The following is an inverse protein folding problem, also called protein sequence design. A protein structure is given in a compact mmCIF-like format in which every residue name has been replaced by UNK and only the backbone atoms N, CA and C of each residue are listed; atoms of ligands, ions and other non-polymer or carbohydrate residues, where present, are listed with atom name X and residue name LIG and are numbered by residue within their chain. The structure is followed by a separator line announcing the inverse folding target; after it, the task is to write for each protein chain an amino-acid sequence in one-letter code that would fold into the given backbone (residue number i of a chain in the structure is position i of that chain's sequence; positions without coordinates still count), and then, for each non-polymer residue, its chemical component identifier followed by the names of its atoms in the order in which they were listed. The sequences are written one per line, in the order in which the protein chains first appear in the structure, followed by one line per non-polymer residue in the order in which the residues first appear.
data_IF_569371258534
#
_entry.id   IF_569371258534
#
_cell.length_a   1.000
_cell.length_b   1.000
_cell.length_c   1.000
_cell.angle_alpha   90.00
_cell.angle_beta   90.00
_cell.angle_gamma   90.00
#
_symmetry.space_group_name_H-M   'P 1'
#
loop_
_entity.id
_entity.type
_entity.pdbx_description
1 polymer ?
#
# COMPACT_ATOMS: atom_id res chain seq x y z
N UNK A 1 15.82 -14.30 -6.01
CA UNK A 1 16.46 -13.70 -5.31
C UNK A 1 16.67 -12.26 -5.52
N UNK A 2 16.18 -11.04 -4.38
CA UNK A 2 16.71 -9.94 -4.45
C UNK A 2 17.87 -9.17 -4.78
N UNK A 3 17.35 -8.55 -6.09
CA UNK A 3 18.97 -7.42 -6.84
C UNK A 3 19.55 -7.17 -5.28
N UNK A 4 20.90 -6.82 -4.93
CA UNK A 4 21.97 -6.25 -4.21
C UNK A 4 21.60 -4.61 -4.66
N UNK A 5 21.61 -3.89 -3.70
CA UNK A 5 21.37 -2.65 -3.36
C UNK A 5 19.60 -2.05 -3.65
N UNK A 6 18.66 -2.82 -3.75
CA UNK A 6 17.27 -2.69 -3.80
C UNK A 6 16.85 -2.13 -3.04
N UNK A 7 15.28 -1.89 -2.70
CA UNK A 7 14.62 -1.80 -1.07
C UNK A 7 13.65 -2.94 -1.32
N UNK A 8 13.44 -3.54 -0.74
CA UNK A 8 12.02 -4.39 -1.11
C UNK A 8 10.57 -3.98 -0.53
N UNK A 9 9.39 -3.91 -0.90
CA UNK A 9 8.78 -2.94 -0.96
C UNK A 9 7.24 -3.90 -1.08
N UNK A 10 6.41 -4.01 -0.08
CA UNK A 10 4.70 -4.27 -0.04
C UNK A 10 4.10 -3.48 -0.47
N UNK A 11 2.92 -3.02 -1.58
CA UNK A 11 1.89 -2.43 -0.72
C UNK A 11 0.81 -3.42 -0.45
N UNK A 12 -0.10 -2.74 0.41
CA UNK A 12 -1.03 -3.96 0.92
C UNK A 12 -2.29 -3.78 0.49
N UNK A 13 -3.51 -3.98 0.56
CA UNK A 13 -4.68 -3.34 0.44
C UNK A 13 -5.11 -2.31 0.98
N UNK A 14 -4.98 -1.22 0.45
CA UNK A 14 -5.72 -0.15 1.12
C UNK A 14 -7.21 -0.85 1.83
N UNK A 15 -7.41 0.15 2.67
CA UNK A 15 -8.82 -0.01 3.51
C UNK A 15 -10.31 0.96 2.98
N UNK A 16 -11.19 0.43 2.46
CA UNK A 16 -12.08 1.36 2.66
C UNK A 16 -12.70 1.85 3.87
N UNK A 17 -12.94 3.01 3.94
CA UNK A 17 -13.39 3.77 5.01
C UNK A 17 -14.74 4.20 4.99
N UNK A 18 -15.99 3.76 5.15
CA UNK A 18 -17.04 3.96 4.73
C UNK A 18 -17.97 2.10 4.16
N UNK A 19 -18.44 2.35 3.00
CA UNK A 19 -19.21 1.31 2.60
C UNK A 19 -18.29 0.06 1.62
N UNK A 20 -18.75 -0.91 2.25
CA UNK A 20 -18.13 -2.27 1.45
C UNK A 20 -17.96 -2.37 0.26
N UNK A 21 -18.58 -1.75 -0.81
CA UNK A 21 -18.75 -1.80 -2.03
C UNK A 21 -17.12 -0.72 -2.74
N UNK A 22 -16.89 -0.23 -1.82
CA UNK A 22 -15.45 0.65 -2.04
C UNK A 22 -14.14 -0.67 -1.73
N UNK A 23 -14.47 -1.12 -1.44
CA UNK A 23 -13.17 -2.20 -1.46
C UNK A 23 -12.65 -2.92 -2.31
N UNK A 24 -13.09 -3.01 -3.59
CA UNK A 24 -12.96 -3.27 -4.83
C UNK A 24 -11.89 -1.78 -5.37
N UNK A 25 -12.32 -0.57 -5.10
CA UNK A 25 -11.34 0.18 -5.40
C UNK A 25 -10.00 -0.03 -4.02
N UNK A 26 -10.29 -0.14 -2.91
CA UNK A 26 -9.34 -0.08 -2.03
C UNK A 26 -8.46 -1.02 -2.67
N UNK A 27 -8.45 -2.46 -3.44
CA UNK A 27 -7.90 -3.84 -3.73
C UNK A 27 -7.27 -2.52 -5.56
N UNK A 28 -7.95 -2.58 -6.07
CA UNK A 28 -7.31 -1.85 -7.47
C UNK A 28 -6.20 -0.94 -7.38
N UNK A 29 -6.46 0.19 -6.49
CA UNK A 29 -5.86 1.20 -6.18
C UNK A 29 -4.51 0.40 -5.81
N UNK A 30 -3.95 -0.76 -4.61
CA UNK A 30 -3.29 -1.32 -4.05
C UNK A 30 -2.30 -1.64 -5.31
N UNK A 31 -2.87 -2.60 -6.33
CA UNK A 31 -2.35 -3.32 -7.34
C UNK A 31 -1.89 -2.41 -8.62
N UNK A 32 -2.61 -1.25 -8.70
CA UNK A 32 -2.26 0.09 -9.42
C UNK A 32 -0.49 0.37 -8.88
N UNK A 33 -0.93 0.79 -7.78
CA UNK A 33 0.34 1.39 -7.17
C UNK A 33 1.56 -0.05 -7.19
N UNK A 34 1.24 -0.77 -6.59
CA UNK A 34 2.27 -1.92 -6.57
C UNK A 34 2.97 -2.04 -8.37
N UNK A 35 2.16 -1.86 -9.55
CA UNK A 35 2.82 -1.96 -10.62
C UNK A 35 3.45 -0.44 -10.99
N UNK A 36 2.81 0.41 -10.36
CA UNK A 36 3.51 1.74 -11.14
C UNK A 36 5.15 1.43 -10.27
N UNK A 37 5.26 1.47 -8.66
CA UNK A 37 6.64 1.13 -8.22
C UNK A 37 7.16 -0.29 -8.44
N UNK A 38 6.95 -0.89 -9.28
CA UNK A 38 7.83 -1.93 -9.47
C UNK A 38 8.46 -1.34 -10.99
N UNK A 39 7.98 -0.49 -11.65
CA UNK A 39 8.85 0.43 -12.53
C UNK A 39 10.05 1.45 -11.91
N UNK A 40 9.87 1.69 -10.90
CA UNK A 40 10.97 2.63 -10.19
C UNK A 40 12.31 1.84 -10.28
N UNK A 41 13.35 2.14 -10.57
CA UNK A 41 14.34 1.47 -10.34
C UNK A 41 15.25 1.33 -8.81
N UNK A 42 15.67 0.37 -8.36
CA UNK A 42 15.98 -0.25 -6.90
C UNK A 42 15.14 -0.26 -5.87
N UNK A 43 13.86 -0.31 -6.27
CA UNK A 43 12.53 -1.40 -5.76
C UNK A 43 12.26 -2.60 -6.14
N UNK A 44 12.57 -3.08 -5.38
CA UNK A 44 11.96 -5.19 -5.23
C UNK A 44 10.73 -4.84 -4.93
N UNK A 45 9.50 -5.18 -5.72
CA UNK A 45 8.21 -5.17 -5.17
C UNK A 45 7.46 -6.01 -4.84
N UNK A 46 6.59 -6.94 -3.97
CA UNK A 46 5.91 -7.96 -3.95
C UNK A 46 5.11 -7.96 -4.22
N UNK A 47 4.74 -9.20 -4.87
CA UNK A 47 3.35 -9.02 -5.52
C UNK A 47 2.16 -9.24 -5.31
N UNK A 48 1.19 -8.63 -5.31
CA UNK A 48 0.01 -8.73 -4.83
C UNK A 48 -0.68 -9.63 -4.12
N UNK A 49 -0.60 -10.86 -4.25
CA UNK A 49 -0.97 -12.39 -4.02
C UNK A 49 -0.52 -12.64 -2.64
N UNK A 50 0.82 -11.88 -2.17
CA UNK A 50 1.05 -12.62 -1.05
C UNK A 50 0.89 -11.08 0.23
N UNK A 51 0.49 -9.97 -0.30
CA UNK A 51 0.34 -9.02 0.16
C UNK A 51 -1.23 -9.20 0.62
N UNK A 52 -2.08 -9.34 0.04
CA UNK A 52 -3.79 -10.10 0.42
C UNK A 52 -3.92 -10.46 1.23
N UNK A 53 -2.77 -11.21 1.95
CA UNK A 53 -3.11 -12.31 3.04
C UNK A 53 -2.82 -11.15 4.33
N UNK A 54 -2.25 -10.18 4.00
CA UNK A 54 -1.70 -9.47 4.87
C UNK A 54 -3.25 -8.05 5.13
N UNK A 55 -4.29 -8.15 4.55
CA UNK A 55 -5.39 -7.38 4.90
C UNK A 55 -5.34 -6.42 5.77
N UNK A 56 -6.01 -7.44 6.88
CA UNK A 56 -6.08 -7.04 8.44
C UNK A 56 -4.95 -6.73 9.33
N UNK A 57 -3.61 -6.63 8.92
CA UNK A 57 -2.60 -6.47 9.52
C UNK A 57 -2.40 -5.49 8.85
N UNK A 58 -1.54 -4.44 10.31
CA UNK A 58 -0.97 -3.03 9.88
C UNK A 58 0.40 -3.03 10.78
N UNK A 59 0.74 -3.89 11.51
CA UNK A 59 2.73 -3.89 12.28
C UNK A 59 3.24 -3.94 11.33
N UNK A 60 3.85 -3.02 10.38
CA UNK A 60 5.25 -2.81 9.66
C UNK A 60 6.29 -4.21 10.21
N UNK A 61 6.32 -4.23 10.95
CA UNK A 61 7.44 -5.23 11.40
C UNK A 61 7.08 -6.84 11.57
N UNK A 62 6.32 -6.67 11.63
CA UNK A 62 5.29 -7.87 11.42
C UNK A 62 5.52 -8.96 10.14
N UNK A 63 4.76 -7.66 9.38
CA UNK A 63 4.88 -8.49 8.01
C UNK A 63 5.65 -8.28 6.84
N UNK A 64 6.90 -7.15 7.52
CA UNK A 64 8.26 -7.14 6.90
C UNK A 64 8.97 -8.14 6.96
N UNK A 65 9.19 -8.76 8.60
CA UNK A 65 9.79 -10.33 9.02
C UNK A 65 9.04 -11.40 7.67
N UNK A 66 7.88 -11.64 7.64
CA UNK A 66 6.86 -12.62 7.07
C UNK A 66 7.63 -12.78 5.80
N UNK A 67 7.42 -11.33 4.82
CA UNK A 67 7.66 -11.10 3.74
C UNK A 67 9.10 -10.49 3.24
N UNK A 68 9.62 -10.69 4.47
CA UNK A 68 11.22 -10.48 4.14
C UNK A 68 11.45 -9.01 3.32
N UNK A 69 10.34 -8.11 3.79
CA UNK A 69 10.56 -6.07 2.88
C UNK A 69 11.67 -5.63 4.01
N UNK A 70 11.95 -4.64 3.48
CA UNK A 70 12.08 -3.35 4.01
C UNK A 70 11.55 -2.54 4.63
N UNK A 71 10.48 -2.08 3.68
CA UNK A 71 8.92 -0.87 4.15
C UNK A 71 7.90 -1.44 3.44
N UNK A 72 7.21 -1.30 4.04
CA UNK A 72 5.50 -1.55 4.06
C UNK A 72 5.17 0.03 3.45
N UNK A 73 3.73 -0.17 1.95
CA UNK A 73 3.00 0.78 1.93
C UNK A 73 1.25 0.70 2.29
N UNK A 74 1.03 1.13 2.94
CA UNK A 74 -0.57 1.23 3.44
C UNK A 74 -1.19 2.21 3.60
N UNK A 75 -3.08 2.52 3.33
CA UNK A 75 -3.48 3.57 3.39
C UNK A 75 -5.16 3.44 3.54
N UNK A 76 -6.10 4.33 2.94
CA UNK A 76 -7.29 4.03 3.31
C UNK A 76 -7.78 4.92 2.15
N UNK A 77 -8.96 4.66 1.70
CA UNK A 77 -9.90 5.32 0.82
C UNK A 77 -11.15 5.43 1.81
N UNK A 78 -11.44 6.70 1.70
CA UNK A 78 -12.49 7.98 1.71
C UNK A 78 -13.38 8.02 0.68
N UNK A 79 -14.47 7.61 0.59
CA UNK A 79 -15.58 8.12 -0.06
C UNK A 79 -16.76 9.09 0.63
N UNK A 80 -16.78 10.41 -0.01
CA UNK A 80 -17.90 11.04 0.18
C UNK A 80 -18.87 11.39 -0.85
N UNK A 81 -20.19 11.10 -1.18
CA UNK A 81 -20.66 11.39 -2.41
C UNK A 81 -19.94 11.34 -3.82
N UNK A 82 -19.36 12.39 -4.68
CA UNK A 82 -18.70 12.02 -5.65
C UNK A 82 -17.20 12.45 -5.47
N UNK A 83 -16.66 12.77 -4.30
CA UNK A 83 -15.41 12.99 -3.87
C UNK A 83 -14.82 11.73 -2.99
N UNK A 84 -13.38 11.16 -3.44
CA UNK A 84 -12.47 10.26 -3.07
C UNK A 84 -11.15 10.83 -1.98
N UNK A 85 -11.21 10.42 -1.27
CA UNK A 85 -10.01 10.85 0.09
C UNK A 85 -8.85 9.77 0.03
N UNK A 86 -8.08 9.53 -0.40
CA UNK A 86 -6.68 8.70 -0.31
C UNK A 86 -6.06 9.03 0.59
N UNK A 87 -5.68 8.21 1.09
CA UNK A 87 -4.49 8.32 2.54
C UNK A 87 -3.55 7.53 2.18
N UNK A 88 -1.82 7.43 1.91
CA UNK A 88 -1.02 6.41 2.18
C UNK A 88 0.12 6.86 3.20
N UNK A 89 0.75 5.51 3.24
CA UNK A 89 2.18 5.72 4.37
C UNK A 89 2.67 4.47 4.19
N UNK A 90 4.21 5.31 4.19
CA UNK A 90 5.15 4.08 3.88
C UNK A 90 6.12 3.99 5.43
N UNK A 91 6.13 2.96 6.06
CA UNK A 91 6.68 2.89 7.14
C UNK A 91 7.62 1.86 7.20
N UNK A 92 9.16 1.88 7.94
CA UNK A 92 10.19 1.16 8.15
C UNK A 92 9.67 0.13 8.63
N UNK A 93 10.33 -0.85 8.42
CA UNK A 93 10.21 -2.61 8.92
C UNK A 93 10.99 -2.57 10.29
N UNK A 94 11.95 -2.38 10.11
CA UNK A 94 13.49 -2.15 11.07
C UNK A 94 12.96 -1.61 12.65
N UNK A 95 11.89 -0.79 12.48
CA UNK A 95 11.48 0.23 13.88
C UNK A 95 10.13 0.01 14.36
N UNK A 96 9.06 0.22 12.87
CA UNK A 96 8.09 0.91 12.46
C UNK A 96 7.31 1.80 12.72
N UNK A 97 8.61 3.25 12.25
CA UNK A 97 8.51 4.22 12.10
C UNK A 97 7.70 4.54 10.56
N UNK A 98 7.15 5.64 10.81
CA UNK A 98 6.57 6.25 9.43
C UNK A 98 7.46 6.90 8.84
N UNK A 99 8.08 6.62 7.71
CA UNK A 99 8.89 7.04 6.70
C UNK A 99 7.87 8.39 5.97
N UNK A 100 7.22 8.04 5.19
CA UNK A 100 6.27 8.95 4.92
C UNK A 100 5.07 8.94 5.01
N UNK A 101 3.90 10.30 4.56
CA UNK A 101 2.55 10.09 4.79
C UNK A 101 2.11 10.96 3.53
N UNK A 102 1.08 10.63 2.36
CA UNK A 102 0.15 11.76 2.17
C UNK A 102 -0.78 11.60 1.98
N UNK A 103 -1.54 12.59 1.76
CA UNK A 103 -3.28 12.43 1.58
C UNK A 103 -3.64 12.98 -0.16
N UNK A 104 -4.42 12.59 -0.74
CA UNK A 104 -4.93 12.93 -2.09
C UNK A 104 -6.26 12.85 -1.88
N UNK A 105 -7.10 14.02 -2.63
CA UNK A 105 -8.67 14.67 -2.48
C UNK A 105 -8.79 14.22 -4.09
N UNK A 106 -9.47 13.78 -5.20
CA UNK A 106 -9.92 14.01 -6.04
C UNK A 106 -11.68 13.66 -6.06
N UNK A 107 -11.90 13.84 -7.15
CA UNK A 107 -13.60 13.77 -8.06
C UNK A 107 -13.12 11.68 -8.17
N UNK A 108 -14.56 11.10 -7.71
CA UNK A 108 -14.53 9.86 -8.31
C UNK A 108 -14.37 9.45 -9.70
N UNK A 109 -14.56 10.01 -10.03
CA UNK A 109 -14.62 10.41 -11.56
C UNK A 109 -12.93 10.30 -12.30
N UNK A 110 -12.50 10.68 -11.53
CA UNK A 110 -10.82 11.19 -11.99
C UNK A 110 -10.28 9.88 -11.06
N UNK A 111 -10.74 8.70 -10.76
CA UNK A 111 -10.26 7.32 -10.13
C UNK A 111 -10.75 6.20 -11.00
#
# INVERSE_FOLDING_TARGET
LRPPGERALVVLPFRARGRAEDDFLAEALAEELSDLLSRTRGLWVIGGGAAASFAERRDPREIGRELAVDVVVDGAIQRAGDRVRISARLSDVGDGSQLWSGRFDGALADV
#
